data_IF_459336057426
#
_entry.id   IF_459336057426
#
_cell.length_a   1.000
_cell.length_b   1.000
_cell.length_c   1.000
_cell.angle_alpha   90.00
_cell.angle_beta   90.00
_cell.angle_gamma   90.00
#
_symmetry.space_group_name_H-M   'P 1'
#
loop_
_entity.id
_entity.type
_entity.pdbx_description
1 polymer ?
#
# COMPACT_ATOMS: atom_id res chain seq x y z
N UNK A 1 10.60 -23.90 8.62
CA UNK A 1 11.27 -24.03 10.12
C UNK A 1 10.73 -25.24 10.30
N UNK A 2 11.51 -26.38 10.80
CA UNK A 2 11.40 -27.40 11.71
C UNK A 2 11.09 -26.66 13.18
N UNK A 3 10.34 -26.98 13.51
CA UNK A 3 10.20 -26.33 15.02
C UNK A 3 9.59 -27.34 16.02
N UNK A 4 9.86 -27.36 17.19
CA UNK A 4 9.25 -28.37 18.16
C UNK A 4 7.46 -27.86 18.57
N UNK A 5 7.12 -27.07 18.59
CA UNK A 5 5.70 -26.58 19.04
C UNK A 5 6.27 -24.94 19.05
N UNK A 6 4.58 -24.42 18.67
CA UNK A 6 3.56 -23.45 18.69
C UNK A 6 2.37 -23.00 19.43
N UNK A 7 2.91 -22.22 20.63
CA UNK A 7 2.23 -21.40 21.49
C UNK A 7 1.06 -20.40 21.19
N UNK A 8 0.19 -20.50 22.06
CA UNK A 8 -0.74 -19.31 21.70
C UNK A 8 -1.74 -18.52 20.30
N UNK A 9 -1.81 -19.90 19.59
CA UNK A 9 -2.50 -19.61 18.34
C UNK A 9 -3.71 -18.96 18.40
N UNK A 10 -4.36 -19.61 19.31
CA UNK A 10 -5.62 -18.89 20.04
C UNK A 10 -5.91 -17.73 20.29
N UNK A 11 -4.99 -17.27 20.09
CA UNK A 11 -4.80 -15.61 20.63
C UNK A 11 -5.01 -14.96 18.86
N UNK A 12 -4.82 -15.32 18.15
CA UNK A 12 -4.81 -15.26 16.43
C UNK A 12 -5.51 -15.91 15.86
N UNK A 13 -6.17 -14.60 15.04
CA UNK A 13 -7.71 -16.03 13.93
C UNK A 13 -6.37 -15.44 12.68
N UNK A 14 -5.94 -14.25 12.60
CA UNK A 14 -5.03 -14.47 10.75
C UNK A 14 -4.02 -13.63 11.15
N UNK A 15 -2.87 -14.42 10.27
CA UNK A 15 -1.43 -14.16 9.83
C UNK A 15 -1.28 -13.16 8.44
N UNK A 16 -1.04 -11.99 8.24
CA UNK A 16 -0.70 -11.29 7.38
C UNK A 16 0.61 -10.93 6.59
N UNK A 17 1.00 -11.43 6.04
CA UNK A 17 2.49 -10.99 5.28
C UNK A 17 2.19 -9.69 4.46
N UNK A 18 2.97 -8.76 4.74
CA UNK A 18 3.01 -7.76 3.98
C UNK A 18 4.23 -7.46 2.82
N UNK A 19 5.03 -8.03 2.05
CA UNK A 19 6.08 -7.92 1.37
C UNK A 19 5.89 -6.40 0.21
N UNK A 20 6.99 -6.34 -0.30
CA UNK A 20 7.38 -5.54 -1.33
C UNK A 20 6.97 -6.08 -2.94
N UNK A 21 6.21 -7.54 -2.42
CA UNK A 21 6.00 -7.81 -4.21
C UNK A 21 5.07 -6.95 -4.76
N UNK A 22 4.91 -7.26 -5.86
CA UNK A 22 3.86 -6.60 -7.09
C UNK A 22 2.38 -6.39 -6.65
N UNK A 23 1.48 -5.96 -6.37
CA UNK A 23 -0.37 -6.49 -6.09
C UNK A 23 -0.69 -6.92 -7.10
N UNK A 24 -0.05 -7.28 -8.61
CA UNK A 24 -0.93 -7.56 -9.86
C UNK A 24 0.53 -7.61 -10.72
N UNK A 25 0.78 -8.50 -11.59
CA UNK A 25 1.25 -8.83 -12.82
C UNK A 25 0.74 -8.58 -14.34
N UNK A 26 -0.57 -8.21 -14.16
CA UNK A 26 -0.60 -7.29 -15.34
C UNK A 26 -1.53 -6.07 -15.22
N UNK A 27 -1.61 -4.90 -16.07
CA UNK A 27 -1.98 -3.61 -16.53
C UNK A 27 -3.72 -3.86 -15.97
N UNK A 28 -4.06 -4.53 -15.33
CA UNK A 28 -5.43 -4.44 -15.02
C UNK A 28 -5.46 -4.47 -13.29
N UNK A 29 -4.51 -4.54 -12.84
CA UNK A 29 -4.14 -4.57 -11.07
C UNK A 29 -3.85 -3.15 -11.44
N UNK A 30 -4.25 -2.51 -10.04
CA UNK A 30 -4.08 -1.11 -10.29
C UNK A 30 -4.45 -0.43 -8.79
N UNK A 31 -4.05 0.67 -7.73
CA UNK A 31 -4.69 0.69 -6.65
C UNK A 31 -6.11 0.73 -5.96
N UNK A 32 -7.31 1.14 -7.01
CA UNK A 32 -8.07 1.28 -6.91
C UNK A 32 -9.02 -0.39 -7.18
N UNK A 33 -8.37 -0.98 -7.88
CA UNK A 33 -9.32 -2.27 -8.20
C UNK A 33 -8.37 -3.35 -6.85
N UNK A 34 -7.42 -3.01 -6.66
CA UNK A 34 -6.17 -3.72 -4.84
C UNK A 34 -7.25 -3.45 -3.67
N UNK A 35 -7.35 -1.85 -3.62
CA UNK A 35 -8.27 -1.42 -2.28
C UNK A 35 -9.79 -1.71 -2.44
N UNK A 36 -10.13 -2.25 -3.89
CA UNK A 36 -11.73 -2.00 -3.97
C UNK A 36 -12.66 -1.11 -4.10
N UNK A 37 -11.63 0.03 -4.22
CA UNK A 37 -12.47 1.45 -4.65
C UNK A 37 -13.21 1.28 -6.10
N UNK A 38 -12.31 0.60 -6.86
CA UNK A 38 -13.02 0.62 -8.24
C UNK A 38 -14.74 -0.07 -8.16
N UNK A 39 -14.64 -0.96 -7.65
CA UNK A 39 -16.90 -1.12 -7.38
C UNK A 39 -17.33 -0.30 -6.79
N UNK A 40 -17.28 0.55 -5.95
CA UNK A 40 -18.11 1.47 -5.52
C UNK A 40 -18.29 2.92 -7.15
N UNK A 41 -16.53 3.21 -7.48
CA UNK A 41 -16.91 4.34 -8.30
C UNK A 41 -17.24 3.88 -9.67
N UNK A 42 -17.63 2.20 -10.37
CA UNK A 42 -18.31 1.85 -11.48
C UNK A 42 -19.60 1.72 -11.01
N UNK A 43 -20.05 1.28 -9.61
CA UNK A 43 -21.60 1.68 -9.28
C UNK A 43 -22.29 3.09 -9.04
N UNK A 44 -21.08 3.85 -9.06
CA UNK A 44 -21.69 5.31 -9.15
C UNK A 44 -21.81 5.72 -10.52
N UNK A 45 -21.17 5.51 -11.40
CA UNK A 45 -21.35 5.81 -12.76
C UNK A 45 -22.71 5.19 -13.36
N UNK A 46 -22.85 4.29 -13.16
CA UNK A 46 -24.53 2.94 -13.34
C UNK A 46 -25.42 3.98 -12.98
N UNK A 47 -25.17 5.16 -12.12
CA UNK A 47 -26.55 5.07 -11.01
C UNK A 47 -26.89 6.42 -12.24
N UNK A 48 -25.85 7.42 -12.63
CA UNK A 48 -26.02 8.37 -13.48
C UNK A 48 -27.11 8.38 -14.47
N UNK A 49 -28.05 9.97 -14.76
CA UNK A 49 -28.73 9.70 -15.78
C UNK A 49 -28.71 9.22 -17.12
N UNK A 50 -27.52 9.47 -17.63
CA UNK A 50 -27.12 9.15 -18.69
C UNK A 50 -27.10 7.50 -19.12
N UNK A 51 -26.29 6.87 -17.68
CA UNK A 51 -25.90 5.47 -17.98
C UNK A 51 -27.06 4.76 -17.89
N UNK A 52 -28.26 5.26 -17.27
CA UNK A 52 -29.38 5.03 -16.82
C UNK A 52 -30.54 4.91 -17.97
N UNK A 53 -30.32 6.18 -18.78
CA UNK A 53 -31.17 6.19 -19.91
C UNK A 53 -30.54 5.49 -21.16
N UNK A 54 -29.07 4.96 -21.28
CA UNK A 54 -28.63 3.90 -21.98
C UNK A 54 -28.85 2.42 -21.47
N UNK A 55 -29.38 2.09 -20.40
CA UNK A 55 -29.19 0.73 -19.86
C UNK A 55 -28.34 0.41 -19.13
N UNK A 56 -26.54 1.14 -19.19
CA UNK A 56 -25.79 1.13 -18.90
C UNK A 56 -25.74 0.37 -16.98
N UNK A 57 -25.59 -1.00 -17.18
CA UNK A 57 -24.92 -1.45 -15.83
C UNK A 57 -23.38 -1.14 -15.13
N UNK A 58 -23.08 -1.93 -14.31
CA UNK A 58 -21.53 -1.44 -13.10
C UNK A 58 -20.71 -1.71 -14.29
N UNK A 59 -21.53 -3.18 -14.75
CA UNK A 59 -20.18 -3.60 -16.18
C UNK A 59 -19.72 -3.30 -17.16
N UNK A 60 -20.76 -2.47 -17.57
CA UNK A 60 -20.00 -1.46 -18.83
C UNK A 60 -18.97 -0.67 -18.61
N UNK A 61 -18.87 -0.28 -17.08
CA UNK A 61 -17.98 1.00 -16.67
C UNK A 61 -16.82 -0.27 -15.97
N UNK A 62 -16.89 -1.57 -16.59
CA UNK A 62 -15.33 -2.29 -16.17
C UNK A 62 -14.61 -2.63 -17.02
N UNK A 63 -13.15 -2.10 -17.38
CA UNK A 63 -12.31 -2.36 -18.46
C UNK A 63 -11.85 -4.16 -18.83
N UNK A 64 -12.34 -4.65 -17.68
CA UNK A 64 -12.37 -6.54 -17.45
C UNK A 64 -12.75 -6.99 -18.23
N UNK A 65 -14.16 -6.45 -18.50
CA UNK A 65 -15.64 -7.06 -19.19
C UNK A 65 -15.48 -6.72 -20.52
N UNK A 66 -16.40 -7.78 -21.48
CA UNK A 66 -16.95 -7.37 -22.59
C UNK A 66 -18.22 -6.30 -22.62
N UNK A 67 -17.99 -5.09 -23.49
CA UNK A 67 -19.10 -4.10 -23.53
C UNK A 67 -18.88 -3.05 -23.42
N UNK A 68 -18.14 -1.92 -22.74
CA UNK A 68 -17.42 -0.82 -22.29
C UNK A 68 -16.14 -0.61 -22.82
N UNK A 69 -15.21 -1.60 -22.37
CA UNK A 69 -13.57 -1.65 -22.85
C UNK A 69 -13.30 -1.68 -24.20
N UNK A 70 -12.04 -0.93 -24.21
CA UNK A 70 -11.70 -0.84 -25.92
C UNK A 70 -11.49 -2.58 -26.22
N UNK A 71 -12.02 -3.08 -27.04
CA UNK A 71 -11.57 -4.21 -27.50
C UNK A 71 -10.67 -4.67 -28.54
N UNK A 72 -9.77 -3.65 -28.78
CA UNK A 72 -8.36 -3.59 -29.50
C UNK A 72 -7.79 -3.97 -28.80
N UNK A 73 -7.08 -3.47 -27.25
CA UNK A 73 -6.28 -3.92 -26.19
C UNK A 73 -7.07 -4.55 -25.04
N UNK A 74 -8.52 -4.87 -25.27
CA UNK A 74 -9.20 -6.03 -24.11
C UNK A 74 -9.34 -5.32 -23.30
N UNK A 75 -8.93 -3.92 -22.93
CA UNK A 75 -9.14 -2.82 -21.49
C UNK A 75 -7.82 -3.08 -20.70
N UNK A 76 -6.97 -3.08 -21.33
CA UNK A 76 -5.71 -3.20 -20.83
C UNK A 76 -4.78 -2.17 -21.11
N UNK A 77 -5.48 -1.10 -21.59
CA UNK A 77 -4.83 0.18 -22.45
C UNK A 77 -3.55 0.50 -23.08
N UNK A 78 -3.31 -0.42 -22.71
CA UNK A 78 -1.25 -0.63 -23.44
C UNK A 78 -1.68 -2.31 -24.46
N UNK A 79 -0.28 -2.22 -25.06
CA UNK A 79 -0.36 -3.69 -26.24
C UNK A 79 1.04 -3.88 -25.25
N UNK A 80 1.03 -5.17 -25.64
CA UNK A 80 2.34 -6.24 -25.17
C UNK A 80 3.16 -6.52 -25.91
N UNK A 81 4.51 -6.30 -26.23
CA UNK A 81 5.21 -6.41 -27.58
C UNK A 81 6.44 -7.31 -26.95
N UNK A 82 6.24 -8.79 -27.05
CA UNK A 82 7.70 -9.54 -27.07
C UNK A 82 8.70 -9.51 -27.55
N UNK A 83 9.65 -9.40 -26.75
CA UNK A 83 11.10 -9.26 -27.22
C UNK A 83 11.96 -10.37 -27.10
N UNK A 84 12.67 -11.02 -28.27
CA UNK A 84 13.07 -11.71 -27.51
C UNK A 84 14.29 -12.19 -26.65
N UNK A 85 15.04 -10.86 -26.37
CA UNK A 85 16.20 -10.51 -25.97
C UNK A 85 16.17 -9.96 -24.86
N UNK A 86 15.16 -8.98 -24.68
CA UNK A 86 15.03 -7.83 -23.91
C UNK A 86 13.79 -7.95 -22.95
N UNK A 87 13.33 -7.35 -22.03
CA UNK A 87 12.07 -7.46 -21.26
C UNK A 87 11.14 -6.69 -22.07
N UNK A 88 10.01 -7.63 -21.64
CA UNK A 88 8.63 -7.23 -23.20
C UNK A 88 7.87 -5.64 -22.79
N UNK A 89 8.01 -4.81 -23.94
CA UNK A 89 7.51 -3.51 -23.81
C UNK A 89 6.21 -3.25 -23.90
N UNK A 90 5.46 -2.34 -23.08
CA UNK A 90 4.46 -1.96 -22.94
C UNK A 90 3.83 -0.63 -24.19
N UNK A 91 3.54 -0.58 -24.99
CA UNK A 91 3.12 0.51 -26.01
C UNK A 91 1.55 0.90 -25.90
N UNK A 92 1.31 2.04 -25.20
CA UNK A 92 0.20 2.62 -25.35
C UNK A 92 -0.62 2.11 -26.96
N UNK A 93 -1.76 2.16 -26.47
CA UNK A 93 -2.61 0.86 -27.27
C UNK A 93 -3.59 2.20 -28.55
N UNK A 94 -3.47 2.16 -29.47
CA UNK A 94 -3.51 3.14 -30.89
C UNK A 94 -5.19 3.48 -31.05
N UNK A 95 -5.52 2.90 -30.46
CA UNK A 95 -7.31 2.90 -30.62
C UNK A 95 -8.08 3.74 -29.30
N UNK A 96 -7.66 3.72 -27.83
CA UNK A 96 -8.03 4.35 -27.41
C UNK A 96 -7.35 5.08 -26.58
N UNK A 97 -5.92 4.97 -26.92
CA UNK A 97 -4.80 6.20 -26.23
C UNK A 97 -4.61 5.83 -24.83
N UNK A 98 -4.75 4.63 -24.09
CA UNK A 98 -4.50 4.50 -23.31
C UNK A 98 -5.93 4.37 -22.35
N UNK A 99 -7.17 4.94 -22.70
CA UNK A 99 -8.27 4.90 -21.65
C UNK A 99 -8.84 4.01 -21.52
N UNK A 100 -8.92 2.91 -22.17
CA UNK A 100 -9.25 1.40 -21.92
C UNK A 100 -10.49 1.40 -22.34
N UNK A 101 -11.52 2.36 -22.81
CA UNK A 101 -12.70 1.98 -22.29
C UNK A 101 -13.21 2.66 -24.29
N UNK A 102 -14.27 1.70 -24.93
CA UNK A 102 -14.70 2.78 -26.09
C UNK A 102 -15.10 4.00 -26.09
N UNK A 103 -15.50 4.66 -26.98
CA UNK A 103 -15.71 6.35 -26.75
C UNK A 103 -17.47 6.58 -26.31
N UNK A 104 -18.39 4.93 -26.52
CA UNK A 104 -19.60 5.12 -26.11
C UNK A 104 -19.82 5.19 -24.53
N UNK A 105 -18.89 4.84 -23.73
CA UNK A 105 -18.39 4.69 -22.20
C UNK A 105 -18.41 5.98 -21.72
N UNK A 106 -16.82 6.29 -22.59
CA UNK A 106 -16.62 7.58 -21.86
C UNK A 106 -17.30 9.16 -22.19
N UNK A 107 -18.12 9.09 -23.03
CA UNK A 107 -19.46 10.00 -23.15
C UNK A 107 -20.60 10.27 -21.70
N UNK A 108 -20.35 9.20 -20.70
CA UNK A 108 -20.82 9.44 -19.46
C UNK A 108 -20.04 9.96 -18.61
N UNK A 109 -20.24 11.31 -18.06
CA UNK A 109 -19.53 12.02 -17.22
C UNK A 109 -20.17 12.43 -15.95
N UNK A 110 -19.31 12.28 -15.09
CA UNK A 110 -19.82 12.58 -13.59
C UNK A 110 -18.51 13.66 -13.89
N UNK A 111 -19.43 15.24 -13.43
CA UNK A 111 -18.77 16.33 -12.92
C UNK A 111 -18.16 16.77 -14.10
N UNK A 112 -18.09 16.41 -15.25
CA UNK A 112 -17.45 16.96 -16.49
C UNK A 112 -16.39 15.84 -16.74
N UNK A 113 -15.87 14.36 -16.24
CA UNK A 113 -15.05 13.76 -16.18
C UNK A 113 -15.97 12.32 -16.20
N UNK A 114 -14.91 11.11 -17.58
CA UNK A 114 -15.31 10.40 -18.06
C UNK A 114 -14.59 9.28 -16.77
N UNK A 115 -14.73 7.85 -16.90
CA UNK A 115 -14.44 7.12 -16.19
C UNK A 115 -12.93 6.64 -16.20
N UNK A 116 -12.28 6.70 -17.05
CA UNK A 116 -10.96 7.10 -17.52
C UNK A 116 -10.16 8.28 -17.27
N UNK A 117 -11.04 9.23 -16.94
CA UNK A 117 -11.10 10.66 -16.50
C UNK A 117 -10.54 10.39 -15.24
N UNK A 118 -11.73 9.74 -14.34
CA UNK A 118 -11.21 10.09 -13.00
C UNK A 118 -10.37 8.46 -12.29
N UNK A 119 -9.71 7.24 -12.93
CA UNK A 119 -9.22 6.62 -12.96
C UNK A 119 -7.50 7.45 -13.48
N UNK A 120 -7.32 8.38 -14.26
CA UNK A 120 -6.51 9.63 -14.15
C UNK A 120 -6.10 9.77 -13.86
N UNK A 121 -6.60 10.20 -12.72
CA UNK A 121 -6.83 11.74 -11.58
C UNK A 121 -5.72 10.77 -10.52
N UNK A 122 -5.22 11.89 -9.49
CA UNK A 122 -4.12 11.80 -8.35
C UNK A 122 -4.97 11.34 -7.01
N UNK A 123 -4.64 10.37 -6.45
CA UNK A 123 -5.29 9.67 -4.94
C UNK A 123 -6.02 10.72 -4.34
N UNK A 124 -5.07 12.17 -4.50
CA UNK A 124 -5.57 13.53 -3.76
C UNK A 124 -6.56 13.98 -4.22
N UNK A 125 -6.23 14.05 -5.33
CA UNK A 125 -7.74 15.16 -6.29
C UNK A 125 -8.90 13.68 -6.26
N UNK A 126 -8.88 12.87 -6.56
CA UNK A 126 -9.72 11.52 -6.00
C UNK A 126 -10.65 12.11 -4.58
N UNK A 127 -9.85 11.69 -3.91
CA UNK A 127 -10.25 12.36 -2.15
C UNK A 127 -11.21 13.87 -2.19
N UNK A 128 -11.44 14.65 -2.58
CA UNK A 128 -11.48 15.66 -3.16
C UNK A 128 -12.98 15.92 -3.96
N UNK A 129 -12.34 14.89 -5.70
CA UNK A 129 -13.52 14.99 -5.90
C UNK A 129 -14.71 13.93 -5.37
N UNK A 130 -14.45 13.22 -5.17
CA UNK A 130 -15.36 12.34 -4.26
C UNK A 130 -15.66 12.42 -2.71
N UNK A 131 -15.78 13.77 -2.50
CA UNK A 131 -15.67 13.85 -1.21
C UNK A 131 -17.44 13.44 -0.85
N UNK A 132 -18.14 13.45 -1.36
CA UNK A 132 -19.34 13.18 -1.31
C UNK A 132 -20.24 11.97 -1.82
N UNK A 133 -19.22 11.19 -1.82
CA UNK A 133 -19.34 9.74 -2.15
C UNK A 133 -18.18 8.98 -1.23
N UNK A 134 -18.22 8.94 -0.03
CA UNK A 134 -18.29 8.34 1.59
C UNK A 134 -17.17 7.09 0.88
N UNK A 135 -18.22 5.79 -0.08
CA UNK A 135 -17.66 4.34 -0.68
C UNK A 135 -16.37 4.67 -1.76
N UNK A 136 -16.56 5.61 -2.03
CA UNK A 136 -15.13 5.47 -2.49
C UNK A 136 -14.09 6.71 -2.26
N UNK A 137 -14.63 7.70 -1.30
CA UNK A 137 -13.71 8.78 -0.31
C UNK A 137 -12.70 8.07 0.83
N UNK A 138 -12.92 7.38 1.27
CA UNK A 138 -12.83 6.68 2.62
C UNK A 138 -11.61 5.67 1.68
N UNK A 139 -12.23 5.07 1.09
CA UNK A 139 -10.93 4.10 0.16
C UNK A 139 -9.51 4.98 -0.52
N UNK A 140 -10.11 6.31 -0.92
CA UNK A 140 -9.12 6.95 -1.78
C UNK A 140 -8.02 7.50 -0.42
N UNK A 141 -9.01 7.90 0.81
CA UNK A 141 -8.26 8.75 1.96
C UNK A 141 -7.18 7.81 2.82
N UNK A 142 -7.35 6.32 2.62
CA UNK A 142 -6.66 4.94 2.95
C UNK A 142 -5.52 5.05 1.99
N UNK A 143 -5.39 5.20 0.89
CA UNK A 143 -4.24 5.45 0.57
C UNK A 143 -3.34 6.86 0.70
N UNK A 144 -4.28 8.04 0.33
CA UNK A 144 -3.80 9.01 1.12
C UNK A 144 -2.72 8.98 2.77
N UNK A 145 -3.35 8.48 3.49
CA UNK A 145 -2.87 8.17 4.99
C UNK A 145 -1.47 7.27 4.78
N UNK A 146 -1.21 6.38 4.17
CA UNK A 146 -0.21 5.96 3.94
C UNK A 146 0.55 6.56 2.91
N UNK A 147 0.56 7.82 2.76
CA UNK A 147 1.60 8.53 1.70
C UNK A 147 1.33 8.17 0.17
N UNK A 148 0.19 7.81 -0.45
CA UNK A 148 0.41 7.55 -1.51
C UNK A 148 -0.83 8.60 -2.47
N UNK A 149 -0.83 9.67 -2.01
CA UNK A 149 -1.62 10.67 -2.45
C UNK A 149 -1.51 11.20 -4.07
N UNK A 150 0.16 11.02 -4.42
CA UNK A 150 0.44 11.56 -5.74
C UNK A 150 0.24 10.17 -6.90
N UNK A 151 -0.19 9.22 -6.45
CA UNK A 151 -0.08 8.17 -7.36
C UNK A 151 -1.80 8.07 -7.93
N UNK A 152 -1.51 7.67 -9.49
CA UNK A 152 -2.95 7.81 -10.07
C UNK A 152 -4.32 6.35 -9.69
N UNK A 153 -5.28 6.68 -9.46
CA UNK A 153 -6.45 5.83 -9.20
C UNK A 153 -6.17 4.56 -9.86
N UNK A 154 -5.94 5.00 -11.38
CA UNK A 154 -6.10 3.88 -12.44
C UNK A 154 -3.94 3.21 -12.17
N UNK A 155 -3.21 3.94 -12.07
CA UNK A 155 -1.97 3.77 -12.40
C UNK A 155 -1.91 2.17 -11.99
N UNK A 156 -1.36 1.47 -13.56
CA UNK A 156 -0.60 -0.01 -14.13
C UNK A 156 0.06 -0.42 -12.48
N UNK A 157 -0.76 -1.63 -12.26
CA UNK A 157 0.75 -2.38 -11.07
C UNK A 157 2.13 -2.66 -11.31
N UNK A 158 1.90 -2.82 -12.78
CA UNK A 158 3.55 -3.14 -13.03
C UNK A 158 4.51 -1.78 -13.39
N UNK A 159 3.52 -0.84 -13.29
CA UNK A 159 5.08 0.59 -13.13
C UNK A 159 5.16 1.03 -11.53
N UNK A 160 4.43 0.20 -10.70
CA UNK A 160 4.42 0.53 -9.08
C UNK A 160 5.85 -0.02 -8.60
N UNK A 161 6.82 0.66 -8.02
CA UNK A 161 7.57 0.81 -7.05
C UNK A 161 7.41 -0.24 -6.29
N UNK A 162 8.55 -1.42 -5.36
CA UNK A 162 8.36 -2.27 -4.22
C UNK A 162 7.54 -1.36 -2.83
N UNK A 163 7.77 -0.40 -2.41
CA UNK A 163 7.65 0.75 -1.87
C UNK A 163 6.09 0.80 -2.11
N UNK A 164 5.76 1.26 -3.41
CA UNK A 164 4.57 1.75 -3.36
C UNK A 164 3.41 0.39 -3.20
N UNK A 165 3.80 -0.68 -4.19
CA UNK A 165 3.10 -1.91 -3.62
C UNK A 165 2.82 -2.51 -2.03
N UNK A 166 3.53 -1.82 -1.52
CA UNK A 166 3.49 -2.37 -0.07
C UNK A 166 2.56 -1.60 0.80
N UNK A 167 3.19 -0.19 0.58
CA UNK A 167 2.06 0.92 0.94
C UNK A 167 0.11 0.59 0.54
N UNK A 168 0.28 0.58 -0.17
CA UNK A 168 -1.22 -0.16 -1.07
C UNK A 168 -1.86 -1.39 -0.05
N UNK A 169 -0.77 -2.48 -0.06
CA UNK A 169 -1.37 -3.78 0.65
C UNK A 169 -1.54 -3.49 2.24
N UNK A 170 -0.90 -2.17 2.70
CA UNK A 170 -1.34 -1.63 4.21
C UNK A 170 -2.36 -0.72 3.71
N UNK A 171 -2.76 0.22 3.27
CA UNK A 171 -3.93 0.89 2.94
C UNK A 171 -5.27 0.24 2.84
N UNK A 172 -4.81 -0.51 2.04
CA UNK A 172 -6.38 -2.01 1.95
C UNK A 172 -5.96 -3.06 3.46
N UNK A 173 -5.44 -3.24 4.20
CA UNK A 173 -5.64 -3.65 5.54
C UNK A 173 -6.40 -2.73 6.28
N UNK A 174 -5.65 -1.37 6.03
CA UNK A 174 -6.30 -0.42 7.40
C UNK A 174 -7.41 0.18 6.98
N UNK A 175 -7.89 -0.07 5.92
CA UNK A 175 -9.89 0.25 5.29
C UNK A 175 -10.81 -0.64 6.11
N UNK A 176 -10.13 -2.09 6.61
CA UNK A 176 -10.70 -3.31 7.15
C UNK A 176 -10.82 -3.25 8.55
N UNK A 177 -12.39 -3.55 9.33
CA UNK A 177 -12.61 -3.55 10.51
C UNK A 177 -11.80 -4.74 11.11
N UNK A 178 -10.84 -3.88 12.06
CA UNK A 178 -10.27 -4.84 12.95
C UNK A 178 -10.91 -5.73 13.81
N UNK A 179 -10.16 -6.72 14.14
CA UNK A 179 -10.77 -8.12 15.14
C UNK A 179 -9.86 -8.12 16.07
N UNK A 180 -8.74 -7.25 16.03
CA UNK A 180 -7.67 -7.14 17.51
C UNK A 180 -7.22 -8.47 17.61
N UNK A 181 -7.24 -9.21 16.74
CA UNK A 181 -6.58 -10.45 16.71
C UNK A 181 -5.60 -11.33 15.40
N UNK A 182 -5.01 -9.93 14.60
CA UNK A 182 -4.26 -10.01 13.49
C UNK A 182 -2.86 -10.10 13.56
N UNK A 183 -2.44 -11.02 13.06
CA UNK A 183 -0.83 -10.81 13.04
C UNK A 183 -0.25 -10.21 11.97
N UNK A 184 0.32 -8.85 12.01
CA UNK A 184 0.72 -8.46 10.80
C UNK A 184 2.62 -8.67 10.81
N UNK A 185 2.92 -9.06 9.47
CA UNK A 185 4.46 -9.70 9.66
C UNK A 185 4.90 -8.45 7.87
N UNK A 186 5.90 -7.23 8.68
CA UNK A 186 6.83 -7.06 7.53
C UNK A 186 8.19 -6.91 7.75
N UNK A 187 8.41 -7.35 6.11
CA UNK A 187 10.01 -7.86 5.95
C UNK A 187 10.45 -6.13 5.54
N UNK A 188 11.68 -5.72 6.01
CA UNK A 188 12.18 -4.39 5.68
C UNK A 188 11.09 -3.10 5.23
N UNK A 189 10.17 -2.72 5.44
CA UNK A 189 9.25 -2.10 5.63
C UNK A 189 9.76 -0.55 4.63
N UNK A 190 10.72 -0.06 5.36
CA UNK A 190 11.48 0.94 4.95
C UNK A 190 12.47 0.84 3.95
N UNK A 191 12.76 -0.01 3.45
CA UNK A 191 13.53 0.05 2.40
C UNK A 191 12.91 0.81 0.95
N UNK A 192 14.68 1.72 0.85
CA UNK A 192 13.80 2.49 -0.38
C UNK A 192 12.77 3.90 0.06
N UNK A 193 12.50 3.85 1.19
CA UNK A 193 11.56 5.02 1.62
C UNK A 193 12.84 6.15 2.17
N UNK A 194 12.26 7.31 2.00
CA UNK A 194 12.56 8.87 2.35
C UNK A 194 11.97 8.62 4.00
N UNK A 195 13.05 9.43 4.64
CA UNK A 195 12.59 9.80 6.53
C UNK A 195 11.38 10.40 6.40
N UNK A 196 10.94 11.26 5.87
CA UNK A 196 9.38 11.27 5.82
C UNK A 196 8.48 10.47 5.45
N UNK A 197 8.54 9.62 4.59
CA UNK A 197 7.61 8.62 4.30
C UNK A 197 7.94 7.14 5.11
N UNK A 198 9.02 7.16 5.86
CA UNK A 198 9.18 6.03 7.30
C UNK A 198 8.52 6.87 7.91
N UNK A 199 8.57 7.73 8.37
CA UNK A 199 7.46 8.74 9.54
C UNK A 199 6.03 8.17 9.56
N UNK A 200 4.99 8.08 8.11
CA UNK A 200 3.80 8.38 7.64
C UNK A 200 3.56 6.51 7.81
N UNK A 201 4.73 5.71 7.62
CA UNK A 201 4.44 4.60 7.47
C UNK A 201 4.36 3.90 9.32
N UNK A 202 5.37 4.65 10.02
CA UNK A 202 5.56 4.07 11.74
C UNK A 202 3.81 5.02 11.86
N UNK A 203 3.03 5.91 11.66
CA UNK A 203 2.16 6.36 11.60
C UNK A 203 1.02 5.21 11.59
N UNK A 204 1.52 4.47 10.44
CA UNK A 204 0.08 3.71 9.88
C UNK A 204 0.43 2.30 10.68
N UNK A 205 1.85 2.02 10.99
CA UNK A 205 2.22 0.65 11.81
C UNK A 205 1.49 0.74 13.19
N UNK A 206 1.48 2.34 13.89
CA UNK A 206 1.31 1.83 15.02
C UNK A 206 -0.77 2.31 15.31
N UNK A 207 -0.86 2.74 14.06
CA UNK A 207 -2.64 2.28 13.68
C UNK A 207 -3.07 1.32 14.05
N UNK A 208 -2.52 0.11 13.32
CA UNK A 208 -2.92 -1.32 13.05
C UNK A 208 -2.66 -1.71 14.69
N UNK A 209 -1.58 -0.85 15.60
CA UNK A 209 -1.42 -1.76 16.89
C UNK A 209 -2.35 -1.27 17.72
N UNK A 210 -2.69 0.16 17.78
CA UNK A 210 -4.08 0.91 18.77
C UNK A 210 -5.37 0.02 18.13
N UNK A 211 -5.51 -0.56 16.98
CA UNK A 211 -6.99 -1.36 16.58
C UNK A 211 -6.44 -2.67 17.30
N UNK A 212 -5.35 -2.78 18.53
CA UNK A 212 -5.45 -4.39 19.05
C UNK A 212 -4.70 -4.97 18.44
N UNK A 213 -3.94 -4.61 17.27
CA UNK A 213 -3.77 -5.86 16.45
C UNK A 213 -2.11 -6.21 16.73
N UNK A 214 -1.08 -6.96 16.29
CA UNK A 214 0.23 -7.44 16.40
C UNK A 214 0.81 -6.84 15.43
N UNK A 215 1.99 -6.02 14.98
CA UNK A 215 2.48 -5.84 13.99
C UNK A 215 4.52 -6.32 14.73
N UNK A 216 4.63 -7.21 13.74
CA UNK A 216 6.09 -7.91 13.51
C UNK A 216 6.70 -7.52 12.19
N UNK A 217 8.06 -6.74 12.78
CA UNK A 217 8.71 -5.94 11.84
C UNK A 217 10.34 -6.44 11.66
N UNK A 218 10.79 -7.03 10.46
CA UNK A 218 12.11 -7.31 10.15
C UNK A 218 12.48 -5.64 9.93
N UNK A 219 13.38 -5.18 10.38
CA UNK A 219 14.32 -4.05 10.30
C UNK A 219 15.62 -3.65 10.83
N UNK A 220 16.55 -2.79 9.90
CA UNK A 220 17.75 -2.49 10.49
C UNK A 220 17.71 -1.13 10.57
N UNK A 221 16.55 -0.25 9.79
CA UNK A 221 16.31 0.95 10.46
C UNK A 221 16.26 1.98 11.64
N UNK A 222 17.54 2.16 12.59
CA UNK A 222 17.24 2.80 14.10
C UNK A 222 16.15 3.51 13.93
N UNK A 223 15.55 4.45 13.46
CA UNK A 223 14.70 5.51 12.99
C UNK A 223 12.89 4.66 13.87
N UNK A 224 12.96 3.30 13.07
CA UNK A 224 12.12 2.15 13.56
C UNK A 224 12.12 1.69 14.61
N UNK A 225 13.21 1.16 14.99
CA UNK A 225 13.70 0.20 15.76
C UNK A 225 13.23 1.12 16.97
N UNK A 226 13.82 2.36 17.50
CA UNK A 226 13.60 2.88 18.41
C UNK A 226 12.09 3.46 19.44
N UNK A 227 11.13 3.15 18.30
CA UNK A 227 9.99 3.44 17.93
C UNK A 227 9.04 2.05 18.39
N UNK A 228 9.63 0.89 18.41
CA UNK A 228 9.31 -0.03 18.72
C UNK A 228 8.54 -0.41 20.38
N UNK A 229 7.27 -0.69 20.80
CA UNK A 229 7.75 -1.03 22.01
C UNK A 229 8.09 -2.56 22.68
N UNK A 230 8.83 -3.40 21.97
CA UNK A 230 9.42 -4.79 22.01
C UNK A 230 10.36 -4.46 21.31
N UNK A 231 11.71 -5.11 20.97
CA UNK A 231 12.47 -5.26 20.08
C UNK A 231 13.01 -7.31 20.73
N UNK A 232 13.27 -7.74 19.23
CA UNK A 232 13.66 -9.27 19.52
C UNK A 232 15.27 -8.90 18.63
N UNK A 233 16.33 -9.21 19.35
CA UNK A 233 17.71 -8.74 18.89
C UNK A 233 18.52 -10.52 18.42
N UNK A 234 18.60 -9.91 17.15
CA UNK A 234 19.23 -11.77 16.94
C UNK A 234 20.82 -11.58 16.67
N UNK A 235 21.37 -12.35 16.43
CA UNK A 235 22.71 -12.51 16.41
C UNK A 235 23.77 -13.51 17.09
N UNK A 236 25.10 -13.22 17.72
CA UNK A 236 25.53 -11.79 17.76
C UNK A 236 26.04 -11.68 16.49
N UNK A 237 26.73 -12.39 15.86
CA UNK A 237 27.11 -12.75 14.13
C UNK A 237 25.84 -12.56 13.21
N UNK A 238 26.29 -12.40 12.00
CA UNK A 238 25.86 -13.74 11.02
C UNK A 238 26.57 -15.27 10.54
N UNK A 239 25.37 -16.06 9.71
CA UNK A 239 25.72 -17.20 9.35
C UNK A 239 25.88 -18.10 10.43
N UNK A 240 27.13 -18.85 10.55
CA UNK A 240 27.40 -20.05 11.64
C UNK A 240 27.82 -19.35 13.20
N UNK A 241 28.12 -18.34 12.99
CA UNK A 241 28.12 -17.25 14.27
C UNK A 241 27.00 -16.81 14.57
N UNK A 242 25.28 -16.49 14.23
CA UNK A 242 24.56 -16.21 14.61
C UNK A 242 23.62 -16.81 15.44
N UNK A 243 21.86 -16.60 14.77
CA UNK A 243 20.97 -18.09 15.27
C UNK A 243 20.62 -18.09 16.64
N UNK A 244 21.10 -16.95 17.22
CA UNK A 244 21.57 -17.07 18.83
C UNK A 244 20.30 -15.54 19.41
N UNK A 245 19.38 -15.78 20.43
CA UNK A 245 18.72 -14.21 20.53
C UNK A 245 19.58 -13.37 21.93
N UNK A 246 19.95 -12.72 21.29
CA UNK A 246 21.30 -11.82 22.04
C UNK A 246 20.40 -10.92 23.37
N UNK A 247 19.30 -10.44 22.70
CA UNK A 247 18.66 -9.09 23.49
C UNK A 247 17.13 -9.88 23.58
N UNK A 248 16.22 -8.96 24.71
CA UNK A 248 14.87 -8.35 24.27
C UNK A 248 14.46 -8.11 25.30
N UNK A 249 13.55 -7.24 24.52
CA UNK A 249 12.55 -5.98 25.82
C UNK A 249 12.71 -4.77 25.05
N UNK A 250 12.23 -3.92 25.48
CA UNK A 250 12.00 -2.85 25.15
C UNK A 250 13.18 -1.95 24.31
N UNK A 251 13.32 -0.72 23.57
CA UNK A 251 14.65 -0.24 22.85
C UNK A 251 15.49 0.26 24.61
N UNK A 252 15.41 0.43 25.23
CA UNK A 252 15.88 1.12 25.81
C UNK A 252 16.72 -0.29 26.98
N UNK A 253 16.50 -1.27 27.00
CA UNK A 253 16.59 -2.60 27.08
C UNK A 253 17.81 -2.78 26.40
N UNK A 254 17.70 -2.73 24.78
CA UNK A 254 18.24 -3.66 23.86
C UNK A 254 19.61 -2.44 24.34
N UNK A 255 19.63 -1.20 24.46
CA UNK A 255 20.93 -0.45 24.51
C UNK A 255 21.75 -1.16 25.88
N UNK A 256 21.36 -1.51 27.12
CA UNK A 256 22.42 -2.47 27.87
C UNK A 256 22.81 -3.24 28.05
N UNK A 257 22.37 -4.60 27.00
CA UNK A 257 23.24 -5.48 26.29
C UNK A 257 24.20 -5.09 25.45
N UNK A 258 25.76 -5.68 25.91
CA UNK A 258 26.66 -5.11 25.73
C UNK A 258 27.25 -5.99 23.94
N UNK A 259 26.64 -7.32 24.10
CA UNK A 259 26.73 -8.07 23.17
C UNK A 259 25.62 -7.38 21.90
N UNK A 260 24.93 -6.79 22.13
CA UNK A 260 23.56 -6.26 21.06
C UNK A 260 24.81 -5.22 20.53
N UNK A 261 24.52 -5.52 19.03
CA UNK A 261 25.41 -4.34 18.18
C UNK A 261 24.28 -3.27 17.64
N UNK A 262 22.85 -3.55 17.97
CA UNK A 262 21.81 -2.91 17.74
C UNK A 262 21.69 -2.01 19.22
N UNK A 263 22.19 -2.45 19.96
CA UNK A 263 22.27 -1.64 21.10
C UNK A 263 23.11 -0.98 21.25
N UNK A 264 24.12 -1.18 20.65
CA UNK A 264 25.47 -0.08 20.77
C UNK A 264 25.24 1.03 19.75
N UNK A 265 24.27 0.76 18.64
CA UNK A 265 23.77 2.16 17.71
C UNK A 265 23.06 2.77 18.11
N UNK A 266 21.81 2.15 18.80
CA UNK A 266 20.71 2.29 19.14
C UNK A 266 21.03 3.40 20.36
N UNK A 267 21.96 3.34 21.21
CA UNK A 267 22.07 4.42 21.88
C UNK A 267 22.89 6.15 21.67
N UNK A 268 23.36 5.77 20.58
CA UNK A 268 23.97 7.43 20.41
C UNK A 268 22.38 7.90 19.36
N UNK A 269 21.76 7.33 18.73
CA UNK A 269 20.44 8.14 18.38
C UNK A 269 19.60 8.51 19.89
N UNK A 270 19.19 7.83 20.52
CA UNK A 270 18.44 7.82 21.86
C UNK A 270 19.20 9.16 22.70
N UNK A 271 20.77 9.20 22.74
CA UNK A 271 21.10 9.88 23.44
C UNK A 271 21.11 11.50 22.59
N UNK A 272 20.91 11.60 21.78
CA UNK A 272 20.68 12.71 20.55
C UNK A 272 19.71 13.53 20.52
N UNK A 273 18.82 13.28 21.52
CA UNK A 273 17.43 13.69 21.83
C UNK A 273 17.89 15.18 21.33
N UNK A 274 17.58 16.13 20.63
CA UNK A 274 17.26 17.66 20.97
C UNK A 274 16.49 17.75 22.43
N UNK A 275 16.70 18.31 23.44
CA UNK A 275 16.50 18.89 24.45
C UNK A 275 15.32 19.78 24.16
N UNK A 276 13.92 19.89 24.44
CA UNK A 276 13.18 21.39 24.69
C UNK A 276 12.80 21.83 23.79
N UNK A 277 11.56 22.58 23.43
CA UNK A 277 11.23 23.59 22.45
C UNK A 277 12.01 24.44 22.21
N UNK A 278 13.18 24.92 21.09
CA UNK A 278 13.57 25.76 21.14
C UNK A 278 12.27 26.78 21.07
N UNK A 279 12.34 27.66 22.12
CA UNK A 279 11.95 29.09 22.39
C UNK A 279 12.12 30.10 20.96
N UNK A 280 11.34 30.04 20.20
CA UNK A 280 11.45 31.32 18.96
C UNK A 280 12.42 32.41 19.83
N UNK A 281 13.62 32.64 19.28
CA UNK A 281 14.67 34.02 19.51
C UNK A 281 13.57 34.82 18.68
N UNK A 282 13.46 36.41 19.30
CA UNK A 282 13.46 37.41 19.22
C UNK A 282 13.80 37.58 17.35
#
# INVERSE_FOLDING_TARGET
AEHDRIEGLEFLDKVIDIDQSPIGRTPRSNPATYTGAFTPIRDWFAGLPEAKARGYQPGRFSFNVKGGRCEACQGDGVIKIEMHFLPDVYVTCDVCHGKRYNRETLDVLFKGKSIADVLDMTVEEGVDFFAAVPGVRDKLETLKQVGLGYIHIGQQATTLSGGEAQRIKLAKELSRKATGKTLYILDEPTTGLHFHDVAKLLEVLHELVDQGNTVVVIEHNLEVIKTADWVLDLGPEGGDGGGELVAQGTPEAIVREKRSYTGQFLKELLERRPGGKREAAE
#
